data_IF_319165914922
#
_entry.id   IF_319165914922
#
_cell.length_a   1.000
_cell.length_b   1.000
_cell.length_c   1.000
_cell.angle_alpha   90.00
_cell.angle_beta   90.00
_cell.angle_gamma   90.00
#
_symmetry.space_group_name_H-M   'P 1'
#
loop_
_entity.id
_entity.type
_entity.pdbx_description
1 polymer ?
#
# COMPACT_ATOMS: atom_id res chain seq x y z
N UNK A 1 -6.14 6.03 -20.75
CA UNK A 1 -7.53 5.38 -19.80
C UNK A 1 -6.55 4.96 -18.97
N UNK A 2 -7.43 5.08 -17.25
CA UNK A 2 -6.88 4.36 -16.00
C UNK A 2 -6.79 3.12 -16.39
N UNK A 3 -5.71 2.07 -15.77
CA UNK A 3 -5.65 0.82 -15.96
C UNK A 3 -5.89 -0.02 -14.98
N UNK A 4 -6.87 -0.98 -13.82
CA UNK A 4 -7.16 -1.16 -13.25
C UNK A 4 -6.07 -3.01 -13.66
N UNK A 5 -5.22 -3.24 -12.16
CA UNK A 5 -4.78 -4.95 -12.31
C UNK A 5 -5.08 -4.98 -11.04
N UNK A 6 -5.33 -6.66 -10.94
CA UNK A 6 -5.32 -7.28 -10.11
C UNK A 6 -4.55 -7.80 -9.83
N UNK A 7 -3.77 -7.42 -8.51
CA UNK A 7 -2.49 -8.02 -7.90
C UNK A 7 -2.60 -8.28 -6.49
N UNK A 8 -1.51 -9.37 -6.07
CA UNK A 8 -1.35 -9.86 -4.68
C UNK A 8 -0.27 -9.26 -3.67
N UNK A 9 -0.77 -8.47 -2.53
CA UNK A 9 0.25 -7.78 -1.75
C UNK A 9 -0.10 -8.59 -0.60
N UNK A 10 1.52 -8.37 0.23
CA UNK A 10 1.42 -9.18 1.74
C UNK A 10 0.93 -7.51 2.59
N UNK A 11 0.27 -8.12 3.71
CA UNK A 11 0.05 -7.15 4.65
C UNK A 11 1.52 -6.62 5.07
N UNK A 12 1.87 -5.31 5.18
CA UNK A 12 2.87 -4.77 5.81
C UNK A 12 3.49 -5.22 7.18
N UNK A 13 2.13 -5.67 7.66
CA UNK A 13 3.38 -5.95 9.32
C UNK A 13 3.34 -7.48 9.21
N UNK A 14 2.11 -8.62 8.73
CA UNK A 14 2.47 -10.08 8.57
C UNK A 14 2.66 -10.56 7.81
N UNK A 15 2.75 -10.28 6.36
CA UNK A 15 3.39 -10.56 5.61
C UNK A 15 2.10 -11.29 4.60
N UNK A 16 1.04 -11.71 5.54
CA UNK A 16 -0.13 -12.05 5.09
C UNK A 16 -0.71 -11.89 3.11
N UNK A 17 -1.06 -12.70 2.35
CA UNK A 17 -1.28 -11.92 0.84
C UNK A 17 -2.56 -11.68 0.58
N UNK A 18 -3.20 -10.54 0.44
CA UNK A 18 -4.45 -9.98 0.81
C UNK A 18 -4.27 -9.56 -1.34
N UNK A 19 -6.08 -9.95 -1.76
CA UNK A 19 -5.82 -9.64 -3.21
C UNK A 19 -6.15 -8.09 -3.26
N UNK A 20 -5.48 -7.42 -4.18
CA UNK A 20 -6.00 -5.92 -4.42
C UNK A 20 -5.90 -5.26 -5.58
N UNK A 21 -6.96 -4.57 -6.03
CA UNK A 21 -7.48 -4.13 -7.01
C UNK A 21 -6.13 -2.54 -7.21
N UNK A 22 -5.33 -2.70 -7.53
CA UNK A 22 -4.57 -1.35 -7.99
C UNK A 22 -5.16 -0.62 -9.60
N UNK A 23 -5.08 0.68 -9.36
CA UNK A 23 -5.20 1.65 -10.45
C UNK A 23 -3.68 2.56 -10.98
N UNK A 24 -3.34 2.11 -11.81
CA UNK A 24 -2.56 2.95 -12.71
C UNK A 24 -3.03 3.79 -13.77
N UNK A 25 -1.91 5.13 -13.72
CA UNK A 25 -2.20 6.19 -14.80
C UNK A 25 -1.68 5.51 -16.09
N UNK A 26 -1.60 6.70 -17.15
CA UNK A 26 -1.43 5.92 -18.62
C UNK A 26 0.06 6.42 -18.30
N UNK A 27 1.01 6.99 -17.86
CA UNK A 27 2.17 6.11 -17.83
C UNK A 27 3.03 5.41 -17.15
N UNK A 28 1.78 4.87 -16.13
CA UNK A 28 2.53 3.53 -15.15
C UNK A 28 2.61 4.23 -13.93
N UNK A 29 2.12 5.25 -13.33
CA UNK A 29 2.11 5.42 -12.03
C UNK A 29 0.99 5.34 -11.33
N UNK A 30 1.11 4.81 -10.13
CA UNK A 30 0.21 4.57 -9.05
C UNK A 30 -0.79 5.54 -8.72
N UNK A 31 -2.13 5.39 -9.15
CA UNK A 31 -3.18 6.34 -8.72
C UNK A 31 -3.68 6.33 -7.39
N UNK A 32 -4.45 4.31 -7.26
CA UNK A 32 -5.22 4.17 -5.82
C UNK A 32 -5.31 2.81 -6.04
N UNK A 33 -5.10 2.59 -4.84
CA UNK A 33 -5.68 0.78 -4.31
C UNK A 33 -6.81 0.09 -3.77
N UNK A 34 -7.22 -0.36 -4.05
CA UNK A 34 -8.41 -1.18 -2.80
C UNK A 34 -8.24 -2.46 -2.62
N UNK A 35 -8.10 -3.10 -1.83
CA UNK A 35 -8.15 -4.24 -1.09
C UNK A 35 -9.33 -4.89 -1.22
N UNK A 36 -9.08 -6.17 -1.72
CA UNK A 36 -10.47 -6.79 -1.87
C UNK A 36 -10.51 -7.79 -1.39
N UNK A 37 -9.66 -8.41 -1.05
CA UNK A 37 -9.76 -9.75 0.24
C UNK A 37 -10.26 -9.04 1.52
N UNK A 38 -11.47 -9.67 2.52
CA UNK A 38 -11.58 -9.51 3.78
C UNK A 38 -11.06 -9.51 4.80
N UNK A 39 -11.19 -7.90 5.63
CA UNK A 39 -10.16 -8.04 6.72
C UNK A 39 -8.91 -7.48 6.41
N UNK A 40 -8.73 -6.96 5.01
CA UNK A 40 -7.62 -6.39 4.81
C UNK A 40 -7.89 -4.97 4.76
N UNK A 41 -7.04 -3.85 4.72
CA UNK A 41 -7.35 -2.33 4.80
C UNK A 41 -6.15 -1.92 3.89
N UNK A 42 -6.54 -0.72 2.88
CA UNK A 42 -5.64 -0.20 2.21
C UNK A 42 -4.66 0.87 3.42
N UNK A 43 -3.25 1.10 3.04
CA UNK A 43 -2.93 1.87 3.99
C UNK A 43 -2.61 2.98 3.08
N UNK A 44 -3.01 4.52 3.69
CA UNK A 44 -3.35 6.02 3.02
C UNK A 44 -2.27 6.50 3.21
N UNK A 45 -1.57 7.35 2.45
CA UNK A 45 -0.66 8.23 2.54
C UNK A 45 1.02 7.86 1.82
N UNK A 46 0.84 6.48 1.06
CA UNK A 46 1.86 6.26 0.21
C UNK A 46 1.26 6.33 -1.19
N UNK A 47 2.61 5.99 -1.70
CA UNK A 47 2.44 6.54 -3.14
C UNK A 47 2.91 5.08 -3.69
N UNK A 48 1.88 3.71 -2.79
CA UNK A 48 2.38 2.73 -3.26
C UNK A 48 1.08 1.79 -2.92
N UNK A 49 0.73 0.59 -3.98
CA UNK A 49 -0.42 0.14 -3.03
C UNK A 49 0.17 -1.05 -1.66
N UNK A 50 0.00 -0.63 -0.55
CA UNK A 50 0.38 -1.01 0.47
C UNK A 50 -0.69 -1.90 1.29
N UNK A 51 -1.00 -2.51 1.87
CA UNK A 51 -2.22 -3.58 2.42
C UNK A 51 -1.59 -3.77 4.13
N UNK A 52 -2.50 -3.90 4.74
CA UNK A 52 -2.79 -3.75 6.67
C UNK A 52 -4.32 -4.47 7.02
N UNK A 53 -3.73 -5.80 7.54
CA UNK A 53 -4.95 -6.70 7.97
C UNK A 53 -5.58 -6.18 9.08
N UNK A 54 -6.69 -5.90 9.43
CA UNK A 54 -7.48 -5.61 10.47
C UNK A 54 -7.34 -6.08 11.59
N UNK A 55 -5.84 -6.79 11.59
CA UNK A 55 -5.44 -7.13 13.49
C UNK A 55 -4.12 -6.74 13.77
N UNK A 56 -3.76 -5.99 12.79
CA UNK A 56 -2.91 -4.77 13.40
C UNK A 56 -3.53 -3.59 13.76
N UNK A 57 -2.79 -2.56 14.57
CA UNK A 57 -3.36 -1.43 15.24
C UNK A 57 -2.96 -0.39 14.25
N UNK A 58 -3.16 0.63 13.58
CA UNK A 58 -2.84 1.87 13.50
C UNK A 58 -1.45 1.72 13.51
N UNK A 59 -0.84 2.01 14.72
CA UNK A 59 0.49 2.38 15.00
C UNK A 59 1.43 1.46 14.76
N UNK A 60 0.75 0.03 14.46
CA UNK A 60 2.06 -1.07 14.06
C UNK A 60 1.89 -1.16 12.54
N UNK A 61 1.04 -0.58 12.11
CA UNK A 61 1.20 -0.09 10.37
C UNK A 61 2.07 1.23 10.19
N UNK A 62 2.00 2.02 11.11
CA UNK A 62 2.11 3.49 10.87
C UNK A 62 4.00 2.82 10.93
N UNK A 63 4.45 2.02 12.18
CA UNK A 63 5.78 1.78 12.54
C UNK A 63 6.44 0.40 11.03
N UNK A 64 5.87 0.04 10.55
CA UNK A 64 6.14 -0.99 9.86
C UNK A 64 6.12 0.10 8.18
N UNK A 65 5.15 0.80 7.90
CA UNK A 65 5.35 1.57 6.90
C UNK A 65 6.60 2.54 6.87
N UNK A 66 6.77 2.86 8.15
CA UNK A 66 8.47 3.83 8.70
C UNK A 66 9.64 2.61 8.76
N UNK A 67 9.71 1.50 8.72
CA UNK A 67 10.28 1.02 8.99
C UNK A 67 10.71 0.15 7.46
N UNK A 68 10.30 0.11 6.52
CA UNK A 68 10.09 -0.24 5.11
C UNK A 68 10.73 0.50 4.24
N UNK A 69 9.72 1.94 4.45
CA UNK A 69 9.76 3.08 3.73
C UNK A 69 10.19 4.37 4.18
N UNK A 70 10.53 4.28 5.49
CA UNK A 70 10.72 5.73 6.22
C UNK A 70 12.32 5.91 5.55
N UNK A 71 13.31 5.58 5.47
CA UNK A 71 14.07 6.24 4.00
C UNK A 71 13.88 6.62 2.94
N UNK A 72 12.53 6.47 2.83
CA UNK A 72 12.28 7.35 1.34
C UNK A 72 11.45 8.57 1.52
N UNK A 73 10.53 8.18 2.41
CA UNK A 73 10.09 9.69 2.74
C UNK A 73 11.06 11.34 3.30
N UNK A 74 12.64 10.84 3.39
CA UNK A 74 13.09 11.92 3.61
C UNK A 74 13.85 12.72 2.12
N UNK A 75 13.52 11.73 0.96
CA UNK A 75 13.81 12.04 -0.12
C UNK A 75 13.09 12.72 -1.06
N UNK A 76 11.85 13.15 -1.35
CA UNK A 76 10.90 13.54 -1.91
C UNK A 76 10.39 14.84 -1.39
N UNK A 77 11.62 15.70 -0.33
CA UNK A 77 10.95 16.92 0.26
C UNK A 77 12.07 18.07 -0.34
N UNK A 78 12.76 17.38 -0.87
CA UNK A 78 14.32 18.27 -1.59
C UNK A 78 14.39 18.46 -3.06
N UNK A 79 13.09 17.92 -4.10
CA UNK A 79 13.22 18.04 -5.43
C UNK A 79 12.43 18.93 -6.28
#
# INVERSE_FOLDING_TARGET
>A
MAQGKSEVHGCIVCGKPYQVLVAYDAQGNYIASKVMSAGGGEVKGVSRPLVACERHTNEEIERAVNRVYGETLNEEEEA
#
